data_IF_446756727063
#
_entry.id   IF_446756727063
#
_cell.length_a   1.000
_cell.length_b   1.000
_cell.length_c   1.000
_cell.angle_alpha   90.00
_cell.angle_beta   90.00
_cell.angle_gamma   90.00
#
_symmetry.space_group_name_H-M   'P 1'
#
loop_
_entity.id
_entity.type
_entity.pdbx_description
1 polymer ?
#
# COMPACT_ATOMS: atom_id res chain seq x y z
N UNK A 1 -10.50 8.45 22.62
CA UNK A 1 -9.24 7.54 21.36
C UNK A 1 -10.52 6.77 20.80
N UNK A 2 -10.29 7.23 19.18
CA UNK A 2 -11.10 6.44 18.44
C UNK A 2 -10.88 5.19 18.25
N UNK A 3 -11.33 4.02 18.22
CA UNK A 3 -10.57 2.91 17.79
C UNK A 3 -10.71 2.74 16.57
N UNK A 4 -9.31 3.24 15.72
CA UNK A 4 -9.19 3.16 14.44
C UNK A 4 -8.67 1.37 13.94
N UNK A 5 -10.20 1.11 13.08
CA UNK A 5 -10.01 -0.02 13.08
C UNK A 5 -8.70 -0.83 12.23
N UNK A 6 -7.81 -0.41 11.91
CA UNK A 6 -6.44 -0.47 10.96
C UNK A 6 -5.52 -1.05 12.44
N UNK A 7 -5.97 -0.82 13.51
CA UNK A 7 -5.33 -0.87 14.56
C UNK A 7 -5.58 -2.49 14.91
N UNK A 8 -6.21 -3.18 14.80
CA UNK A 8 -6.74 -3.96 15.02
C UNK A 8 -5.96 -5.74 14.40
N UNK A 9 -5.31 -6.01 14.83
CA UNK A 9 -4.66 -6.90 14.07
C UNK A 9 -5.20 -8.28 13.30
N UNK A 10 -6.87 -8.70 14.25
CA UNK A 10 -7.38 -9.61 13.65
C UNK A 10 -8.25 -9.15 12.43
N UNK A 11 -8.57 -7.86 12.24
CA UNK A 11 -9.36 -6.87 11.46
C UNK A 11 -8.17 -6.73 10.17
N UNK A 12 -7.22 -6.79 10.47
CA UNK A 12 -6.00 -6.05 9.42
C UNK A 12 -5.59 -7.67 8.82
N UNK A 13 -5.46 -8.75 9.17
CA UNK A 13 -5.20 -9.92 8.67
C UNK A 13 -6.70 -10.39 7.88
N UNK A 14 -7.94 -10.41 8.15
CA UNK A 14 -9.06 -10.36 7.58
C UNK A 14 -9.24 -9.57 6.64
N UNK A 15 -9.20 -8.31 6.72
CA UNK A 15 -9.04 -7.37 5.40
C UNK A 15 -7.93 -7.88 4.10
N UNK A 16 -6.69 -7.87 4.47
CA UNK A 16 -6.30 -8.44 3.79
C UNK A 16 -6.04 -9.64 3.08
N UNK A 17 -6.74 -10.70 3.84
CA UNK A 17 -7.17 -12.33 3.25
C UNK A 17 -7.90 -11.81 1.76
N UNK A 18 -9.19 -10.79 2.67
CA UNK A 18 -9.88 -10.31 1.65
C UNK A 18 -9.75 -9.74 -0.25
N UNK A 19 -8.52 -8.55 0.55
CA UNK A 19 -7.96 -8.10 -0.62
C UNK A 19 -6.83 -9.23 -1.56
N UNK A 20 -6.26 -10.24 -1.17
CA UNK A 20 -5.75 -11.30 -1.63
C UNK A 20 -6.61 -11.92 -2.34
N UNK A 21 -7.64 -12.66 -2.03
CA UNK A 21 -8.98 -13.10 -2.58
C UNK A 21 -9.05 -12.09 -3.91
N UNK A 22 -9.61 -11.12 -3.69
CA UNK A 22 -9.94 -10.04 -4.72
C UNK A 22 -8.61 -9.98 -5.67
N UNK A 23 -7.83 -9.85 -5.59
CA UNK A 23 -6.31 -10.01 -6.40
C UNK A 23 -5.90 -11.17 -7.26
N UNK A 24 -6.75 -12.57 -6.42
CA UNK A 24 -6.44 -13.64 -7.40
C UNK A 24 -7.77 -13.44 -8.69
N UNK A 25 -8.97 -12.75 -8.43
CA UNK A 25 -9.73 -12.72 -9.78
C UNK A 25 -9.89 -11.82 -10.25
N UNK A 26 -9.22 -10.71 -10.00
CA UNK A 26 -9.30 -9.63 -10.61
C UNK A 26 -7.93 -9.85 -11.68
N UNK A 27 -8.42 -10.07 -12.83
CA UNK A 27 -7.06 -10.50 -13.91
C UNK A 27 -6.56 -9.17 -14.48
N UNK A 28 -7.36 -7.48 -14.18
CA UNK A 28 -7.43 -6.50 -14.70
C UNK A 28 -6.12 -5.99 -13.57
N UNK A 29 -4.91 -5.07 -14.37
CA UNK A 29 -4.05 -4.44 -13.67
C UNK A 29 -4.51 -3.12 -12.60
N UNK A 30 -5.62 -2.64 -13.15
CA UNK A 30 -6.74 -1.27 -12.22
C UNK A 30 -7.10 -1.36 -11.02
N UNK A 31 -7.65 -2.95 -10.51
CA UNK A 31 -8.59 -3.42 -9.66
C UNK A 31 -7.45 -3.45 -8.33
N UNK A 32 -5.98 -3.80 -9.10
CA UNK A 32 -5.44 -4.73 -8.09
C UNK A 32 -4.64 -2.89 -7.46
N UNK A 33 -4.10 -2.04 -8.42
CA UNK A 33 -3.71 -0.85 -8.11
C UNK A 33 -3.80 -0.08 -6.76
N UNK A 34 -5.33 0.32 -6.19
CA UNK A 34 -5.48 0.66 -4.90
C UNK A 34 -5.64 0.07 -4.27
N UNK A 35 -5.24 -1.09 -4.34
CA UNK A 35 -4.85 -2.23 -2.97
C UNK A 35 -2.91 -2.07 -2.69
N UNK A 36 -2.69 -1.85 -3.50
CA UNK A 36 -1.24 -1.32 -3.05
C UNK A 36 -1.01 -0.65 -2.03
N UNK A 37 -1.88 1.25 -2.51
CA UNK A 37 -0.98 1.56 -1.22
C UNK A 37 -2.06 1.32 0.20
N UNK A 38 -3.00 0.84 0.02
CA UNK A 38 -4.03 0.12 1.42
C UNK A 38 -2.73 -0.51 1.95
N UNK A 39 -2.53 -1.73 1.12
CA UNK A 39 -1.25 -2.54 2.01
C UNK A 39 0.09 -1.89 2.55
N UNK A 40 0.22 -0.82 1.84
CA UNK A 40 1.23 0.11 2.20
C UNK A 40 1.24 0.97 4.08
N UNK A 41 0.00 1.30 3.72
CA UNK A 41 -0.06 2.01 5.46
C UNK A 41 -0.64 0.90 6.32
N UNK A 42 -1.23 -0.53 5.91
CA UNK A 42 -0.97 -2.03 7.21
C UNK A 42 0.72 -2.38 7.25
N UNK A 43 1.39 -1.90 6.29
CA UNK A 43 2.96 -2.23 6.52
C UNK A 43 3.52 -1.25 7.31
N UNK A 44 3.33 -0.29 7.49
CA UNK A 44 3.75 0.69 7.73
C UNK A 44 3.12 0.37 9.66
N UNK A 45 1.94 -0.10 9.69
CA UNK A 45 1.37 -0.50 11.07
C UNK A 45 2.30 -1.11 11.64
N UNK A 46 2.05 -2.39 10.99
CA UNK A 46 2.55 -3.70 11.21
C UNK A 46 3.73 -3.35 11.90
N UNK A 47 5.01 -3.07 11.29
CA UNK A 47 5.96 -2.60 11.29
C UNK A 47 6.10 -1.71 12.64
N UNK A 48 5.39 -0.55 13.18
CA UNK A 48 4.65 0.41 14.19
C UNK A 48 4.61 -0.12 15.35
N UNK A 49 3.70 -1.25 15.33
CA UNK A 49 3.46 -1.95 16.54
C UNK A 49 3.88 -3.52 16.53
N UNK A 50 5.21 -3.22 15.98
CA UNK A 50 5.58 -4.83 15.97
C UNK A 50 4.75 -6.27 15.53
N UNK A 51 3.91 -6.14 14.99
CA UNK A 51 3.10 -7.03 15.00
C UNK A 51 3.48 -8.63 13.57
N UNK A 52 4.77 -9.10 13.93
CA UNK A 52 5.13 -9.73 12.97
C UNK A 52 4.48 -11.27 12.01
N UNK A 53 3.57 -11.11 12.89
CA UNK A 53 2.87 -12.22 12.03
C UNK A 53 2.02 -11.49 11.08
N UNK A 54 1.63 -10.72 11.08
CA UNK A 54 0.37 -9.51 10.31
C UNK A 54 1.42 -9.51 9.44
N UNK A 55 2.62 -8.97 9.53
CA UNK A 55 3.71 -8.48 8.71
C UNK A 55 4.11 -9.55 7.80
N UNK A 56 4.10 -10.79 8.21
CA UNK A 56 4.61 -11.41 7.11
C UNK A 56 3.33 -11.88 6.15
N UNK A 57 1.69 -11.61 6.57
CA UNK A 57 0.87 -11.76 5.51
C UNK A 57 0.99 -10.53 4.60
N UNK A 58 1.40 -9.61 5.05
CA UNK A 58 1.36 -7.91 4.19
C UNK A 58 2.19 -8.26 2.88
N UNK A 59 3.50 -8.82 3.71
CA UNK A 59 4.98 -8.95 2.39
C UNK A 59 4.18 -10.28 1.46
N UNK A 60 3.50 -11.29 2.41
CA UNK A 60 2.36 -12.53 0.89
C UNK A 60 1.75 -11.53 0.03
N UNK A 61 0.71 -10.48 0.62
CA UNK A 61 -0.21 -9.68 0.04
C UNK A 61 0.68 -8.87 -1.26
N UNK A 62 1.73 -8.03 -0.92
CA UNK A 62 2.85 -7.34 -1.61
C UNK A 62 3.10 -8.54 -2.75
N UNK A 63 3.38 -9.03 -2.73
CA UNK A 63 3.99 -10.32 -3.68
C UNK A 63 3.05 -10.53 -4.52
N UNK A 64 1.98 -10.79 -3.99
CA UNK A 64 0.60 -11.27 -5.23
C UNK A 64 0.35 -10.23 -5.71
N UNK A 65 0.45 -9.19 -5.63
CA UNK A 65 -0.06 -7.85 -6.06
C UNK A 65 1.05 -7.39 -6.82
N UNK A 66 2.11 -7.56 -6.90
CA UNK A 66 3.61 -6.63 -7.70
C UNK A 66 3.45 -8.24 -8.68
N UNK A 67 2.86 -9.24 -8.53
CA UNK A 67 3.27 -10.16 -9.39
C UNK A 67 1.94 -10.26 -10.68
N UNK A 68 0.94 -9.58 -10.03
CA UNK A 68 -0.42 -9.70 -11.39
C UNK A 68 0.15 -8.07 -11.73
N UNK A 69 0.70 -7.27 -11.64
CA UNK A 69 1.33 -6.26 -11.90
C UNK A 69 2.25 -6.28 -12.83
N UNK A 70 3.12 -7.35 -12.62
CA UNK A 70 4.47 -7.61 -13.68
C UNK A 70 5.64 -6.96 -12.84
N UNK A 71 5.35 -6.54 -11.68
CA UNK A 71 6.75 -6.17 -11.14
C UNK A 71 7.74 -6.76 -10.61
N UNK A 72 8.91 -6.36 -10.43
CA UNK A 72 9.47 -7.27 -9.91
C UNK A 72 9.19 -7.69 -8.24
N UNK A 73 9.73 -8.91 -7.89
CA UNK A 73 8.93 -9.45 -6.78
C UNK A 73 9.85 -8.28 -5.59
N UNK A 74 8.96 -8.03 -4.24
CA UNK A 74 9.65 -7.53 -3.22
C UNK A 74 9.95 -5.45 -3.46
N UNK A 75 9.95 -5.43 -4.62
CA UNK A 75 9.60 -3.56 -5.25
C UNK A 75 8.48 -2.71 -4.66
N UNK A 76 7.68 -3.22 -4.37
CA UNK A 76 6.40 -2.58 -3.59
C UNK A 76 7.03 -2.49 -2.03
N UNK A 77 7.15 -3.59 -1.38
CA UNK A 77 7.62 -3.70 0.35
C UNK A 77 8.88 -2.58 0.42
N UNK A 78 9.81 -2.62 -0.59
CA UNK A 78 11.15 -2.29 -0.01
C UNK A 78 10.92 -0.41 -0.42
N UNK A 79 9.38 -0.07 -1.25
CA UNK A 79 9.55 1.42 -1.19
C UNK A 79 8.72 1.64 0.10
N UNK A 80 7.94 0.61 0.71
CA UNK A 80 6.87 0.80 1.71
C UNK A 80 8.08 0.85 2.85
N UNK A 81 9.63 0.09 3.02
CA UNK A 81 10.78 -0.13 3.96
C UNK A 81 11.00 1.31 3.73
N UNK A 82 11.71 1.82 2.14
CA UNK A 82 12.18 3.45 2.42
C UNK A 82 11.05 4.20 2.69
N UNK A 83 9.99 4.57 2.74
CA UNK A 83 9.07 5.36 3.04
C UNK A 83 9.27 5.71 4.89
N UNK A 84 9.14 4.41 5.29
CA UNK A 84 8.77 4.06 6.39
C UNK A 84 10.27 4.37 7.42
N UNK A 85 11.54 4.54 6.78
CA UNK A 85 12.80 4.45 7.64
C UNK A 85 13.33 5.85 7.29
N UNK A 86 13.05 6.49 6.06
CA UNK A 86 13.52 7.84 5.86
C UNK A 86 12.69 9.01 5.93
N UNK A 87 11.46 8.92 5.22
CA UNK A 87 9.95 10.15 5.35
C UNK A 87 9.47 9.83 6.90
N UNK A 88 8.90 9.18 6.71
CA UNK A 88 7.88 9.21 8.19
C UNK A 88 8.55 9.78 9.57
N UNK A 89 9.72 9.41 10.17
CA UNK A 89 10.33 9.83 11.12
C UNK A 89 10.64 11.46 11.13
N UNK A 90 10.53 11.92 9.84
CA UNK A 90 10.74 13.66 9.81
C UNK A 90 9.36 14.38 10.44
N UNK A 91 8.37 13.02 10.24
CA UNK A 91 6.57 13.81 10.17
C UNK A 91 5.88 13.52 11.23
N UNK A 92 6.74 12.86 12.77
CA UNK A 92 6.11 12.20 13.93
C UNK A 92 5.29 12.82 14.29
N UNK A 93 4.67 14.56 14.14
CA UNK A 93 3.78 15.14 14.72
C UNK A 93 2.37 14.94 14.34
N UNK A 94 2.36 14.95 13.20
CA UNK A 94 1.20 15.32 12.37
C UNK A 94 0.63 14.07 12.72
N UNK A 95 -0.89 14.78 12.83
CA UNK A 95 -2.45 13.37 12.24
C UNK A 95 -2.28 13.73 10.92
N UNK A 96 -1.34 14.08 9.93
CA UNK A 96 -1.34 14.27 8.44
C UNK A 96 -0.53 12.79 8.23
N UNK A 97 -0.15 11.99 8.95
CA UNK A 97 1.24 11.56 8.74
C UNK A 97 0.79 10.15 7.79
N UNK A 98 -0.53 9.39 7.89
CA UNK A 98 -0.65 8.46 6.67
C UNK A 98 -1.30 8.78 5.53
N UNK A 99 -1.80 10.02 5.54
CA UNK A 99 -1.81 10.59 4.29
C UNK A 99 -0.50 10.96 3.67
N UNK A 100 -0.14 11.52 4.22
CA UNK A 100 1.72 11.64 3.50
C UNK A 100 1.84 10.44 3.01
N UNK A 101 2.03 9.61 3.75
CA UNK A 101 2.94 7.81 3.63
C UNK A 101 2.67 7.59 1.85
N UNK A 102 0.78 7.67 2.18
CA UNK A 102 -0.12 7.10 0.62
C UNK A 102 0.49 8.04 -0.40
N UNK A 103 0.69 9.38 -0.20
CA UNK A 103 1.36 10.04 -1.15
C UNK A 103 2.97 9.51 -1.44
N UNK A 104 3.47 9.63 -0.58
CA UNK A 104 4.92 9.32 -1.10
C UNK A 104 5.21 8.01 -1.75
N UNK A 105 4.12 6.73 -1.19
CA UNK A 105 4.27 5.84 -1.47
C UNK A 105 3.56 5.78 -2.92
N UNK A 106 2.72 6.69 -3.75
CA UNK A 106 2.32 6.89 -4.99
C UNK A 106 3.72 7.22 -5.85
N UNK A 107 4.25 8.10 -5.42
CA UNK A 107 5.63 8.92 -5.75
C UNK A 107 6.33 7.68 -6.24
N UNK A 108 7.06 7.01 -5.20
CA UNK A 108 7.65 5.65 -5.15
C UNK A 108 7.15 4.73 -6.41
N UNK A 109 5.80 4.51 -6.29
CA UNK A 109 5.40 3.75 -7.52
C UNK A 109 5.55 4.05 -8.73
N UNK A 110 5.33 5.70 -9.18
CA UNK A 110 5.77 6.15 -10.21
C UNK A 110 7.17 6.02 -10.85
N UNK A 111 7.84 6.09 -9.82
CA UNK A 111 9.49 5.82 -10.23
C UNK A 111 9.75 4.21 -9.99
N UNK A 112 9.31 3.43 -9.94
CA UNK A 112 9.34 1.92 -10.26
C UNK A 112 8.66 1.65 -11.66
N UNK A 113 7.79 2.56 -11.89
CA UNK A 113 6.79 2.48 -13.44
C UNK A 113 7.88 2.68 -14.61
N UNK A 114 8.64 4.30 -13.97
CA UNK A 114 9.28 4.53 -15.42
C UNK A 114 10.61 3.86 -15.27
N UNK A 115 11.27 3.01 -14.56
CA UNK A 115 12.22 2.01 -14.11
C UNK A 115 12.10 0.82 -15.34
N UNK A 116 11.05 0.10 -14.90
CA UNK A 116 11.03 -0.74 -15.39
C UNK A 116 9.58 -0.89 -16.48
N UNK A 117 9.40 0.06 -16.71
CA UNK A 117 8.20 0.01 -18.10
C UNK A 117 8.45 1.36 -18.80
N UNK A 118 7.93 1.20 -20.09
CA UNK A 118 7.39 2.60 -20.59
C UNK A 118 6.57 3.19 -20.17
N UNK A 119 6.26 4.32 -19.29
CA UNK A 119 5.38 5.01 -18.96
C UNK A 119 4.52 6.23 -19.77
N UNK A 120 3.24 5.14 -19.86
CA UNK A 120 2.02 6.14 -21.15
C UNK A 120 1.20 6.79 -20.35
N UNK A 121 0.63 7.80 -20.69
CA UNK A 121 -0.37 8.59 -19.85
C UNK A 121 -1.19 7.64 -19.71
N UNK A 122 -1.99 6.38 -19.85
CA UNK A 122 -3.08 5.49 -19.05
C UNK A 122 -2.18 5.35 -17.85
N UNK A 123 -0.90 5.46 -17.75
CA UNK A 123 -0.21 4.17 -16.52
C UNK A 123 -0.39 5.41 -15.42
N UNK A 124 0.11 6.77 -15.74
CA UNK A 124 -0.39 8.12 -15.25
C UNK A 124 -1.65 8.14 -14.79
N UNK A 125 -2.43 8.13 -15.27
CA UNK A 125 -4.04 8.70 -15.19
C UNK A 125 -4.14 7.26 -14.28
N UNK A 126 -3.62 6.58 -14.58
CA UNK A 126 -4.24 5.58 -13.11
C UNK A 126 -3.62 5.29 -12.16
N UNK A 127 -2.37 5.96 -11.89
CA UNK A 127 -1.84 5.91 -10.84
C UNK A 127 -2.45 6.94 -10.26
N UNK A 128 -3.04 7.77 -10.70
CA UNK A 128 -3.96 9.10 -9.98
C UNK A 128 -4.86 8.75 -9.48
N UNK A 129 -5.55 7.96 -10.36
CA UNK A 129 -7.23 7.37 -9.78
C UNK A 129 -6.96 6.30 -8.38
N UNK A 130 -6.29 5.27 -8.40
CA UNK A 130 -5.98 5.16 -7.77
C UNK A 130 -5.03 5.04 -6.04
N UNK A 131 -4.48 6.47 -6.26
CA UNK A 131 -4.16 7.39 -5.33
C UNK A 131 -5.75 8.27 -5.02
N UNK A 132 -6.25 8.44 -5.69
CA UNK A 132 -7.52 8.78 -5.24
C UNK A 132 -8.73 8.05 -4.30
N UNK A 133 -8.36 6.77 -4.71
CA UNK A 133 -9.47 5.72 -4.55
C UNK A 133 -8.44 5.63 -2.94
N UNK A 134 -7.31 5.27 -3.22
CA UNK A 134 -7.10 5.03 -1.44
C UNK A 134 -7.16 6.16 0.09
N UNK A 135 -6.92 7.43 -0.67
CA UNK A 135 -7.28 8.40 0.25
C UNK A 135 -8.72 8.67 0.22
N UNK A 136 -9.71 7.88 -0.21
CA UNK A 136 -11.26 7.93 -0.20
C UNK A 136 -11.25 6.37 1.11
N UNK A 137 -11.34 5.61 0.59
CA UNK A 137 -10.73 4.12 1.27
C UNK A 137 -10.36 4.41 2.87
N UNK A 138 -8.78 4.82 2.47
CA UNK A 138 -8.64 5.27 3.81
C UNK A 138 -9.00 5.83 4.70
N UNK A 139 -9.79 7.12 4.33
CA UNK A 139 -10.57 8.20 5.01
C UNK A 139 -11.52 7.32 5.54
N UNK A 140 -12.23 6.02 4.96
CA UNK A 140 -13.78 5.44 5.50
C UNK A 140 -12.96 4.69 6.53
N UNK A 141 -11.65 3.91 7.48
CA UNK A 141 -11.04 3.17 7.83
C UNK A 141 -10.73 4.29 9.26
N UNK A 142 -10.59 5.51 9.01
CA UNK A 142 -10.54 6.60 10.18
C UNK A 142 -11.45 6.64 11.18
#
# INVERSE_FOLDING_TARGET
>A
MSTNSLDNPFFLVVFISTLVFISIFASSFFIILPFAGILSIAFYRTLKQEYYYSFAFILFAFLIVELNMGLKPFSLALIAYFIYLFIIPQYEQDKLNNYLYILFFYIGMLILFTLFYNISTYIILFLLLAFFLDIIIFGIFL
#
